data_IF_723654526725
#
_entry.id   IF_723654526725
#
_cell.length_a   1.000
_cell.length_b   1.000
_cell.length_c   1.000
_cell.angle_alpha   90.00
_cell.angle_beta   90.00
_cell.angle_gamma   90.00
#
_symmetry.space_group_name_H-M   'P 1'
#
loop_
_entity.id
_entity.type
_entity.pdbx_description
1 polymer ?
#
# COMPACT_ATOMS: atom_id res chain seq x y z
N UNK A 1 23.38 -20.52 19.74
CA UNK A 1 23.07 -19.05 20.87
C UNK A 1 24.25 -19.11 21.35
N UNK A 2 25.27 -18.37 21.57
CA UNK A 2 26.42 -19.00 22.53
C UNK A 2 25.84 -17.91 23.69
N UNK A 3 25.58 -18.02 24.64
CA UNK A 3 25.47 -17.26 25.98
C UNK A 3 26.47 -16.51 26.49
N UNK A 4 27.15 -15.32 26.48
CA UNK A 4 28.35 -14.54 27.32
C UNK A 4 27.45 -14.60 28.82
N UNK A 5 28.60 -15.23 29.66
CA UNK A 5 28.91 -15.26 30.95
C UNK A 5 29.03 -13.74 31.51
N UNK A 6 28.96 -13.12 32.14
CA UNK A 6 29.40 -11.99 32.68
C UNK A 6 30.08 -12.28 34.18
N UNK A 7 31.38 -12.37 34.28
CA UNK A 7 31.57 -12.72 35.66
C UNK A 7 32.20 -10.89 36.26
N UNK A 8 31.61 -10.85 37.37
CA UNK A 8 31.65 -9.64 38.23
C UNK A 8 32.50 -9.82 38.97
N UNK A 9 33.79 -9.14 39.38
CA UNK A 9 34.30 -9.06 40.37
C UNK A 9 34.10 -8.17 41.33
N UNK A 10 33.14 -8.45 42.30
CA UNK A 10 32.56 -7.46 43.07
C UNK A 10 31.17 -7.70 43.21
N UNK A 11 30.45 -7.90 43.89
CA UNK A 11 28.96 -8.28 43.83
C UNK A 11 27.76 -6.99 43.82
N UNK A 12 27.50 -7.12 43.22
CA UNK A 12 26.36 -6.44 42.77
C UNK A 12 25.39 -5.93 43.48
N UNK A 13 25.06 -5.03 44.51
CA UNK A 13 23.95 -4.96 45.29
C UNK A 13 22.28 -5.79 44.70
N UNK A 14 21.91 -6.77 45.69
CA UNK A 14 20.74 -7.41 45.47
C UNK A 14 20.06 -7.00 43.90
N UNK A 15 19.53 -5.24 45.05
CA UNK A 15 18.72 -4.54 44.06
C UNK A 15 18.97 -3.99 42.59
N UNK A 16 20.27 -3.72 42.43
CA UNK A 16 21.08 -3.76 41.03
C UNK A 16 20.75 -5.04 40.37
N UNK A 17 21.20 -5.94 40.58
CA UNK A 17 20.88 -7.11 39.90
C UNK A 17 19.12 -7.07 39.68
N UNK A 18 18.12 -7.05 40.42
CA UNK A 18 17.12 -7.07 39.85
C UNK A 18 16.20 -6.47 38.94
N UNK A 19 17.16 -5.11 39.14
CA UNK A 19 16.55 -3.95 37.81
C UNK A 19 17.30 -4.05 36.33
N UNK A 20 18.99 -4.88 36.73
CA UNK A 20 19.43 -5.31 35.47
C UNK A 20 18.33 -6.41 34.77
N UNK A 21 18.27 -7.19 35.48
CA UNK A 21 17.42 -8.40 34.76
C UNK A 21 16.00 -7.88 34.01
N UNK A 22 15.38 -6.98 35.06
CA UNK A 22 13.94 -6.26 34.07
C UNK A 22 14.09 -5.43 33.48
N UNK A 23 15.51 -4.51 33.03
CA UNK A 23 15.65 -3.99 31.98
C UNK A 23 16.60 -4.90 30.69
N UNK A 24 16.57 -5.95 31.07
CA UNK A 24 17.66 -6.81 29.57
C UNK A 24 16.20 -7.71 29.30
N UNK A 25 14.96 -7.81 30.38
CA UNK A 25 13.94 -8.28 29.28
C UNK A 25 12.83 -7.69 28.68
N UNK A 26 12.94 -6.35 29.40
CA UNK A 26 12.18 -5.74 28.79
C UNK A 26 12.83 -4.87 27.35
N UNK A 27 14.37 -5.47 27.03
CA UNK A 27 14.84 -4.98 26.03
C UNK A 27 14.77 -5.53 24.72
N UNK A 28 14.36 -7.47 25.48
CA UNK A 28 14.30 -8.70 24.47
C UNK A 28 12.71 -8.78 23.58
N UNK A 29 11.83 -7.62 23.68
CA UNK A 29 10.38 -7.49 23.85
C UNK A 29 10.42 -6.49 23.20
N UNK A 30 11.66 -5.93 22.45
CA UNK A 30 11.76 -5.41 20.86
C UNK A 30 11.48 -6.14 19.73
N UNK A 31 10.24 -6.93 19.38
CA UNK A 31 10.30 -7.46 18.48
C UNK A 31 9.53 -6.47 17.26
N UNK A 32 10.91 -5.66 16.80
CA UNK A 32 11.06 -4.69 15.57
C UNK A 32 10.14 -5.66 14.59
N UNK A 33 8.96 -6.16 14.96
CA UNK A 33 8.34 -6.76 13.41
C UNK A 33 8.78 -6.05 12.27
N UNK A 34 9.22 -6.27 11.40
CA UNK A 34 10.42 -5.76 10.36
C UNK A 34 9.31 -5.02 9.40
N UNK A 35 9.46 -3.60 9.39
CA UNK A 35 8.45 -3.72 8.58
C UNK A 35 9.20 -3.56 7.48
N UNK A 36 8.36 -3.95 6.64
CA UNK A 36 8.79 -4.44 5.15
C UNK A 36 8.41 -3.00 4.20
N UNK A 37 9.55 -2.79 3.99
CA UNK A 37 9.28 -1.18 3.01
C UNK A 37 10.08 -0.95 2.11
N UNK A 38 9.11 -1.08 0.82
CA UNK A 38 9.95 -1.08 -0.53
C UNK A 38 10.00 1.12 -0.70
N UNK A 39 11.27 1.31 -1.08
CA UNK A 39 11.68 3.24 -1.53
C UNK A 39 12.08 3.14 -2.87
N UNK A 40 11.51 3.84 -3.76
CA UNK A 40 11.59 4.23 -4.65
C UNK A 40 11.39 6.14 -5.16
N UNK A 41 12.48 6.47 -5.55
CA UNK A 41 12.74 7.95 -5.51
C UNK A 41 12.04 9.00 -4.41
N UNK A 42 10.88 9.45 -4.75
CA UNK A 42 10.15 10.23 -3.41
C UNK A 42 9.16 9.15 -2.28
N UNK A 43 8.85 7.88 -3.56
CA UNK A 43 7.77 7.15 -2.84
C UNK A 43 7.94 6.21 -2.07
N UNK A 44 6.94 5.85 -0.93
CA UNK A 44 7.52 5.15 -0.06
C UNK A 44 6.60 4.09 0.82
N UNK A 45 6.50 2.98 0.45
CA UNK A 45 5.11 1.64 0.63
C UNK A 45 5.48 0.84 1.57
N UNK A 46 4.80 1.06 2.52
CA UNK A 46 5.04 0.04 3.48
C UNK A 46 3.81 -0.79 3.93
N UNK A 47 4.04 -1.87 4.38
CA UNK A 47 2.95 -2.75 5.21
C UNK A 47 3.23 -3.15 6.04
N UNK A 48 2.41 -2.73 7.26
CA UNK A 48 2.20 -2.92 8.65
C UNK A 48 0.99 -3.66 9.05
N UNK A 49 0.78 -4.93 9.93
CA UNK A 49 -0.21 -5.27 10.54
C UNK A 49 -1.55 -5.30 9.14
N UNK A 50 -0.97 -6.17 7.98
CA UNK A 50 -2.00 -6.10 6.67
C UNK A 50 -2.78 -5.10 6.05
N UNK A 51 -2.01 -3.93 6.19
CA UNK A 51 -2.19 -2.14 5.55
C UNK A 51 -1.24 -1.90 5.25
N UNK A 52 -1.73 -1.61 3.74
CA UNK A 52 -0.32 -1.27 2.85
C UNK A 52 -0.58 0.53 2.53
N UNK A 53 0.60 0.87 3.22
CA UNK A 53 0.73 2.93 3.86
C UNK A 53 1.84 3.06 2.14
N UNK A 54 1.21 4.17 1.44
CA UNK A 54 1.70 5.02 0.32
C UNK A 54 1.65 6.43 0.57
N UNK A 55 3.54 6.70 0.60
CA UNK A 55 3.32 8.32 1.06
C UNK A 55 4.30 8.58 -0.44
N UNK A 56 4.70 9.54 -0.43
CA UNK A 56 5.67 10.37 -1.17
C UNK A 56 6.00 11.96 -0.65
N UNK A 57 7.09 12.02 -0.36
CA UNK A 57 8.01 12.99 0.35
C UNK A 57 7.60 13.00 1.60
N UNK A 58 7.80 11.98 2.64
CA UNK A 58 7.23 11.91 3.75
C UNK A 58 5.52 12.43 3.89
N UNK A 59 4.90 12.64 2.68
CA UNK A 59 3.18 13.01 2.81
C UNK A 59 2.59 11.49 2.85
N UNK A 60 1.61 11.08 3.51
CA UNK A 60 0.90 10.09 3.20
C UNK A 60 -0.33 10.53 2.43
N UNK A 61 -0.37 9.61 1.53
CA UNK A 61 -1.19 9.50 0.08
C UNK A 61 -2.34 8.48 0.62
N UNK A 62 -2.45 7.38 0.37
CA UNK A 62 -3.37 6.73 1.29
C UNK A 62 -2.79 5.30 1.26
N UNK A 63 -3.95 4.69 2.50
CA UNK A 63 -3.66 3.44 3.38
C UNK A 63 -4.97 2.57 2.16
N UNK A 64 -4.49 1.17 1.49
CA UNK A 64 -5.07 0.04 1.46
C UNK A 64 -5.71 -0.56 2.37
N UNK A 65 -7.05 -0.68 3.08
CA UNK A 65 -6.98 -1.32 4.37
C UNK A 65 -7.73 -2.49 4.25
N UNK A 66 -8.09 -3.01 2.47
CA UNK A 66 -9.01 -3.87 2.27
C UNK A 66 -9.16 -4.34 0.72
N UNK A 67 -9.14 -5.48 0.17
CA UNK A 67 -9.02 -6.13 -1.10
C UNK A 67 -10.40 -6.89 -1.12
N UNK A 68 -11.00 -6.75 -2.40
CA UNK A 68 -12.06 -7.79 -2.24
C UNK A 68 -12.15 -8.56 -3.34
N UNK A 69 -12.10 -9.58 -3.96
CA UNK A 69 -12.34 -10.14 -5.46
C UNK A 69 -13.07 -11.06 -5.24
N UNK A 70 -14.42 -10.66 -6.20
CA UNK A 70 -15.86 -11.54 -5.91
C UNK A 70 -16.61 -11.34 -4.68
N UNK A 71 -16.35 -12.19 -4.43
CA UNK A 71 -17.23 -12.50 -2.79
C UNK A 71 -15.88 -12.74 -1.39
N UNK A 72 -14.61 -12.54 -1.74
CA UNK A 72 -13.59 -13.24 -1.06
C UNK A 72 -13.07 -12.23 -0.71
N UNK A 73 -12.41 -11.65 0.76
CA UNK A 73 -12.18 -10.38 1.12
C UNK A 73 -10.93 -10.72 1.81
N UNK A 74 -9.74 -9.62 1.81
CA UNK A 74 -8.56 -9.82 2.44
C UNK A 74 -8.07 -10.52 3.62
N UNK A 75 -7.62 -11.50 3.73
CA UNK A 75 -7.15 -12.26 4.81
C UNK A 75 -5.89 -11.50 5.19
N UNK A 76 -4.86 -11.55 4.04
CA UNK A 76 -3.74 -11.71 4.32
C UNK A 76 -2.75 -11.10 3.44
N UNK A 77 -1.44 -9.96 4.01
CA UNK A 77 -0.50 -9.54 2.47
C UNK A 77 0.61 -9.93 3.16
N UNK A 78 1.61 -9.87 2.21
CA UNK A 78 2.67 -10.52 2.86
C UNK A 78 3.79 -9.72 1.06
N UNK A 79 4.60 -9.36 1.62
CA UNK A 79 6.13 -8.78 0.32
C UNK A 79 6.31 -10.29 0.06
N UNK A 80 6.26 -10.79 -1.23
CA UNK A 80 6.83 -11.91 -2.22
C UNK A 80 8.38 -10.97 -2.42
N UNK A 81 8.24 -10.24 -3.49
CA UNK A 81 9.64 -9.36 -3.97
C UNK A 81 9.76 -8.52 -4.23
N UNK A 82 11.02 -7.77 -4.43
CA UNK A 82 11.04 -6.07 -4.72
C UNK A 82 12.18 -6.33 -5.20
N UNK A 83 12.42 -5.22 -6.14
CA UNK A 83 13.28 -4.89 -7.27
C UNK A 83 13.33 -3.09 -6.88
N UNK A 84 14.48 -2.66 -7.66
CA UNK A 84 14.33 -1.09 -7.71
C UNK A 84 13.45 -0.56 -8.41
N UNK A 85 12.40 -1.16 -9.50
CA UNK A 85 11.24 -0.51 -10.19
C UNK A 85 9.74 -1.54 -9.30
N UNK A 86 9.97 -2.53 -9.22
CA UNK A 86 8.49 -3.00 -8.75
C UNK A 86 8.54 -3.61 -7.04
N UNK A 87 7.64 -3.69 -6.38
CA UNK A 87 7.22 -4.22 -5.41
C UNK A 87 6.05 -5.12 -5.91
N UNK A 88 6.30 -6.53 -5.50
CA UNK A 88 5.12 -7.65 -6.10
C UNK A 88 4.76 -7.92 -3.85
N UNK A 89 3.02 -7.98 -4.09
CA UNK A 89 2.82 -8.69 -2.48
C UNK A 89 1.88 -9.34 -3.09
N UNK A 90 1.76 -10.86 -2.25
CA UNK A 90 0.79 -11.96 -1.96
C UNK A 90 -0.20 -11.07 -1.42
N UNK A 91 -1.20 -11.33 -2.26
CA UNK A 91 -3.09 -11.12 -1.33
C UNK A 91 -3.42 -12.54 -1.05
N UNK A 92 -3.53 -12.70 0.25
CA UNK A 92 -4.47 -14.20 0.55
C UNK A 92 -5.59 -13.61 1.07
N UNK A 93 -6.83 -14.24 0.36
CA UNK A 93 -8.25 -14.03 0.52
C UNK A 93 -8.90 -14.95 1.21
N UNK A 94 -10.02 -14.59 2.42
CA UNK A 94 -10.73 -15.44 3.33
C UNK A 94 -12.16 -15.90 1.86
N UNK A 95 -12.11 -17.24 2.46
CA UNK A 95 -13.19 -17.72 1.18
C UNK A 95 -13.31 -18.76 0.98
N UNK A 96 -14.74 -19.41 1.43
CA UNK A 96 -15.00 -21.03 1.58
C UNK A 96 -15.75 -21.71 0.23
N UNK A 97 -14.96 -22.03 -0.59
CA UNK A 97 -15.05 -22.90 -1.26
C UNK A 97 -14.60 -23.25 -2.63
N UNK A 98 -14.10 -24.91 -2.24
CA UNK A 98 -13.72 -25.79 -3.21
C UNK A 98 -12.82 -25.55 -4.22
N UNK A 99 -11.87 -24.09 -4.67
CA UNK A 99 -11.09 -24.33 -5.71
C UNK A 99 -9.80 -23.53 -5.42
N UNK A 100 -8.38 -24.11 -4.93
CA UNK A 100 -7.43 -23.78 -5.00
C UNK A 100 -7.05 -22.48 -5.35
N UNK A 101 -7.13 -20.95 -5.72
CA UNK A 101 -6.51 -20.25 -5.93
C UNK A 101 -7.35 -19.18 -4.69
N UNK A 102 -7.10 -19.07 -3.37
CA UNK A 102 -7.33 -17.72 -2.70
C UNK A 102 -5.88 -17.05 -2.42
N UNK A 103 -5.40 -16.84 -3.63
CA UNK A 103 -4.00 -16.08 -3.14
C UNK A 103 -4.09 -15.01 -4.88
N UNK A 104 -3.87 -13.82 -4.87
CA UNK A 104 -3.65 -12.76 -5.94
C UNK A 104 -2.53 -12.03 -5.93
N UNK A 105 -2.04 -11.73 -6.97
CA UNK A 105 -0.74 -10.80 -6.99
C UNK A 105 -0.74 -9.24 -6.74
N UNK A 106 -0.84 -8.58 -5.89
CA UNK A 106 -0.69 -7.19 -5.76
C UNK A 106 0.81 -6.02 -6.27
N UNK A 107 1.18 -5.71 -7.65
CA UNK A 107 1.92 -5.11 -8.13
C UNK A 107 2.22 -3.54 -7.67
N UNK A 108 3.13 -3.40 -7.30
CA UNK A 108 3.33 -1.73 -7.84
C UNK A 108 4.25 -1.76 -8.12
N UNK A 109 4.61 -0.62 -9.05
CA UNK A 109 5.31 -0.43 -10.71
C UNK A 109 5.72 0.68 -10.01
N UNK A 110 6.89 1.34 -10.89
CA UNK A 110 7.58 2.66 -10.67
C UNK A 110 7.20 3.05 -12.23
N UNK A 111 6.65 4.48 -12.11
CA UNK A 111 6.41 4.78 -13.73
C UNK A 111 6.84 6.72 -13.76
N UNK A 112 6.74 7.15 -14.20
CA UNK A 112 7.66 8.78 -14.37
C UNK A 112 6.17 9.49 -13.46
N UNK A 113 7.27 9.99 -12.11
CA UNK A 113 6.25 10.85 -11.71
C UNK A 113 5.27 10.18 -10.88
N UNK A 114 5.30 8.80 -10.60
CA UNK A 114 4.03 8.00 -9.76
C UNK A 114 4.35 6.74 -9.86
N UNK A 115 3.48 6.18 -9.18
CA UNK A 115 3.14 4.34 -9.24
C UNK A 115 2.09 4.32 -9.66
N UNK A 116 2.29 2.31 -10.08
CA UNK A 116 1.17 2.06 -10.76
C UNK A 116 0.56 0.47 -10.01
N UNK A 117 -0.46 0.47 -9.10
CA UNK A 117 -0.92 -0.50 -8.94
C UNK A 117 -1.99 -1.52 -9.71
N UNK A 118 -1.46 -2.68 -9.47
CA UNK A 118 -2.00 -3.54 -10.70
C UNK A 118 -2.25 -4.88 -10.09
N UNK A 119 -3.12 -5.70 -10.42
CA UNK A 119 -3.54 -7.00 -10.59
C UNK A 119 -4.49 -7.57 -11.15
N UNK A 120 -4.14 -8.44 -12.13
CA UNK A 120 -4.87 -9.20 -12.81
C UNK A 120 -5.01 -10.80 -12.63
N UNK A 121 -5.64 -11.19 -11.67
CA UNK A 121 -6.13 -12.47 -11.40
C UNK A 121 -7.18 -13.41 -12.28
N UNK A 122 -6.73 -14.20 -13.32
CA UNK A 122 -7.33 -14.84 -14.49
C UNK A 122 -8.67 -15.14 -14.25
N UNK A 123 -8.79 -15.49 -13.08
CA UNK A 123 -9.83 -16.01 -11.84
C UNK A 123 -11.35 -15.40 -11.69
N UNK A 124 -10.78 -14.14 -11.62
CA UNK A 124 -11.49 -13.01 -10.63
C UNK A 124 -12.77 -12.14 -11.80
N UNK A 125 -13.69 -12.08 -11.06
CA UNK A 125 -14.78 -11.52 -11.62
C UNK A 125 -15.07 -9.81 -11.62
N UNK A 126 -14.76 -9.40 -10.29
CA UNK A 126 -14.81 -8.17 -9.80
C UNK A 126 -13.74 -8.03 -8.87
N UNK A 127 -12.69 -6.49 -8.74
CA UNK A 127 -12.20 -6.66 -7.87
C UNK A 127 -12.27 -5.34 -7.35
N UNK A 128 -12.38 -5.10 -5.77
CA UNK A 128 -12.19 -3.63 -5.09
C UNK A 128 -11.11 -3.67 -4.41
N UNK A 129 -10.90 -1.98 -3.71
CA UNK A 129 -9.81 -1.77 -3.18
C UNK A 129 -10.62 -0.93 -1.87
N UNK A 130 -10.40 -1.67 -0.64
CA UNK A 130 -10.86 -0.52 0.28
C UNK A 130 -9.31 0.93 0.52
N UNK A 131 -9.99 1.89 0.66
CA UNK A 131 -8.76 3.13 0.60
C UNK A 131 -8.63 3.71 1.33
N UNK A 132 -7.98 4.49 2.82
CA UNK A 132 -8.12 5.52 3.27
C UNK A 132 -7.36 6.57 2.78
N UNK A 133 -7.69 7.39 2.41
CA UNK A 133 -6.86 8.87 2.00
C UNK A 133 -7.51 9.84 3.07
N UNK A 134 -6.05 10.65 3.31
CA UNK A 134 -6.48 11.90 3.66
C UNK A 134 -8.18 12.27 3.37
N UNK A 135 -8.63 13.49 4.56
CA UNK A 135 -9.97 14.55 3.78
C UNK A 135 -9.49 15.34 3.10
N UNK A 136 -9.66 14.62 1.34
CA UNK A 136 -9.14 15.24 0.49
C UNK A 136 -10.35 15.61 -0.24
N UNK A 137 -10.37 16.60 -0.96
CA UNK A 137 -11.08 17.08 -2.37
C UNK A 137 -10.88 16.38 -3.93
N UNK A 138 -11.41 15.54 -4.26
CA UNK A 138 -11.21 15.22 -5.43
C UNK A 138 -11.73 15.80 -6.45
N UNK A 139 -11.36 16.31 -7.70
CA UNK A 139 -11.61 17.17 -8.45
C UNK A 139 -11.38 16.19 -9.79
N UNK A 140 -12.41 15.80 -10.94
CA UNK A 140 -12.63 15.22 -12.14
C UNK A 140 -11.90 16.25 -12.97
N UNK A 141 -10.84 16.12 -13.26
CA UNK A 141 -10.16 16.61 -14.11
C UNK A 141 -10.61 16.44 -15.66
N UNK A 142 -10.89 16.94 -16.33
CA UNK A 142 -11.48 16.78 -17.58
C UNK A 142 -10.28 16.75 -18.46
N UNK A 143 -10.08 15.65 -18.02
CA UNK A 143 -8.89 15.01 -19.36
C UNK A 143 -9.36 14.64 -20.80
N UNK A 144 -8.89 15.86 -21.87
CA UNK A 144 -8.88 15.85 -23.21
C UNK A 144 -8.36 14.24 -23.50
N UNK A 145 -9.29 13.38 -24.35
CA UNK A 145 -8.90 12.21 -24.87
C UNK A 145 -8.64 10.99 -23.76
N UNK A 146 -9.50 11.20 -22.45
CA UNK A 146 -9.49 9.34 -22.24
C UNK A 146 -10.46 8.78 -22.81
N UNK A 147 -10.56 7.46 -22.91
CA UNK A 147 -11.36 6.55 -23.11
C UNK A 147 -12.32 6.49 -21.84
N UNK A 148 -13.47 6.58 -22.65
CA UNK A 148 -14.76 6.69 -21.06
C UNK A 148 -14.76 5.68 -20.01
N UNK A 149 -14.11 4.99 -20.27
CA UNK A 149 -13.78 3.89 -19.04
C UNK A 149 -12.85 4.51 -18.20
N UNK A 150 -11.92 5.52 -18.52
CA UNK A 150 -10.63 5.38 -17.71
C UNK A 150 -11.69 6.70 -16.88
N UNK A 151 -10.55 7.49 -15.96
CA UNK A 151 -11.01 8.60 -14.78
C UNK A 151 -9.66 8.65 -14.13
N UNK A 152 -9.65 9.63 -14.51
CA UNK A 152 -8.21 11.09 -13.68
C UNK A 152 -9.40 12.27 -12.71
N UNK A 153 -8.28 11.76 -11.71
CA UNK A 153 -8.54 12.72 -10.24
C UNK A 153 -7.85 13.22 -10.34
N UNK A 154 -7.66 14.43 -9.35
CA UNK A 154 -6.70 15.03 -8.70
C UNK A 154 -7.35 15.82 -7.40
N UNK A 155 -6.26 15.59 -6.37
CA UNK A 155 -6.10 15.80 -4.94
C UNK A 155 -5.77 17.26 -5.05
N UNK A 156 -6.62 17.99 -4.01
CA UNK A 156 -6.32 18.93 -3.66
C UNK A 156 -4.82 19.18 -2.58
N UNK A 157 -4.37 18.01 -2.37
CA UNK A 157 -3.63 17.24 -1.54
C UNK A 157 -1.90 17.72 -2.36
N UNK A 158 -2.18 17.39 -3.26
CA UNK A 158 -1.36 17.55 -4.59
C UNK A 158 -0.97 16.11 -5.58
N UNK A 159 -1.92 15.28 -5.42
CA UNK A 159 -1.28 14.06 -6.10
C UNK A 159 -2.65 13.49 -7.14
N UNK A 160 -2.19 12.90 -8.02
CA UNK A 160 -3.57 12.78 -8.81
C UNK A 160 -3.73 10.84 -8.91
N UNK A 161 -4.71 10.72 -9.34
CA UNK A 161 -4.91 9.22 -9.82
C UNK A 161 -5.60 9.00 -11.20
N UNK A 162 -5.04 7.92 -11.83
CA UNK A 162 -5.85 7.57 -12.98
C UNK A 162 -6.05 6.31 -13.14
N UNK A 163 -7.39 6.05 -13.21
CA UNK A 163 -7.99 4.61 -13.18
C UNK A 163 -8.00 3.85 -14.21
N UNK A 164 -7.63 2.81 -14.88
CA UNK A 164 -7.97 2.56 -16.48
C UNK A 164 -9.43 1.80 -15.97
N UNK A 165 -9.95 1.77 -15.14
CA UNK A 165 -12.09 0.93 -15.26
C UNK A 165 -11.90 2.36 -14.09
N UNK A 166 -13.57 2.98 -14.46
CA UNK A 166 -14.16 4.12 -13.62
C UNK A 166 -14.25 3.50 -12.32
N UNK A 167 -13.71 4.13 -11.37
CA UNK A 167 -14.47 3.37 -10.23
C UNK A 167 -15.70 3.82 -9.77
N UNK A 168 -16.59 3.03 -9.15
CA UNK A 168 -17.38 3.40 -8.14
C UNK A 168 -16.97 3.86 -6.83
N UNK A 169 -17.28 5.06 -6.48
CA UNK A 169 -16.90 5.86 -5.09
C UNK A 169 -18.28 5.78 -4.22
N UNK A 170 -18.01 5.40 -3.23
CA UNK A 170 -18.58 5.55 -1.86
C UNK A 170 -18.23 6.06 -0.83
N UNK A 171 -18.60 7.06 -0.07
CA UNK A 171 -18.44 7.85 0.66
C UNK A 171 -17.13 8.73 0.15
N UNK A 172 -18.09 9.84 0.64
CA UNK A 172 -17.26 11.41 0.24
C UNK A 172 -16.98 12.17 1.06
N UNK A 173 -17.21 12.13 2.33
CA UNK A 173 -17.65 13.01 3.62
C UNK A 173 -17.49 12.08 4.72
N UNK A 174 -16.16 12.15 5.84
CA UNK A 174 -15.53 11.69 6.88
C UNK A 174 -15.58 10.08 6.93
N UNK A 175 -15.85 9.17 6.14
CA UNK A 175 -15.91 8.03 5.87
C UNK A 175 -14.40 7.45 5.04
N UNK A 176 -13.78 6.43 5.18
CA UNK A 176 -12.78 5.85 4.17
C UNK A 176 -13.63 5.91 2.81
N UNK A 177 -12.74 6.03 2.20
CA UNK A 177 -13.06 6.09 0.22
C UNK A 177 -13.05 4.83 0.28
N UNK A 178 -13.98 4.40 -0.45
CA UNK A 178 -14.03 2.80 -0.85
C UNK A 178 -13.76 2.88 -2.42
N UNK A 179 -13.07 2.16 -2.60
CA UNK A 179 -13.13 1.88 -4.74
C UNK A 179 -13.61 0.91 -4.95
N UNK A 180 -14.64 0.91 -5.49
CA UNK A 180 -14.98 -0.57 -5.83
C UNK A 180 -14.95 -0.45 -7.57
N UNK A 181 -14.09 -1.26 -8.15
CA UNK A 181 -14.16 -1.46 -9.48
C UNK A 181 -14.99 -2.35 -10.04
N UNK A 182 -15.96 -2.53 -11.01
CA UNK A 182 -16.55 -3.22 -11.57
C UNK A 182 -15.32 -4.06 -12.71
N UNK A 183 -14.49 -3.90 -12.68
CA UNK A 183 -13.56 -5.07 -13.36
C UNK A 183 -12.48 -5.96 -12.47
N UNK A 184 -12.74 -7.04 -13.82
CA UNK A 184 -11.69 -8.04 -13.19
C UNK A 184 -10.28 -8.00 -12.77
N UNK A 185 -9.33 -6.85 -13.20
CA UNK A 185 -8.63 -6.18 -13.29
C UNK A 185 -8.22 -4.79 -12.35
N UNK A 186 -7.27 -4.71 -11.37
CA UNK A 186 -7.28 -3.32 -10.88
C UNK A 186 -5.49 -2.92 -11.88
N UNK A 187 -5.93 -1.25 -12.38
CA UNK A 187 -5.27 -0.93 -12.92
C UNK A 187 -4.91 0.59 -12.43
N UNK A 188 -4.53 0.83 -11.34
CA UNK A 188 -4.64 2.09 -10.99
C UNK A 188 -3.19 2.96 -10.47
N UNK A 189 -3.11 3.89 -11.49
CA UNK A 189 -1.66 4.81 -11.17
C UNK A 189 -2.08 6.37 -10.13
N UNK A 190 -1.11 6.31 -9.58
CA UNK A 190 -0.74 7.30 -8.35
C UNK A 190 0.40 8.08 -8.97
N UNK A 191 -0.10 9.44 -9.15
CA UNK A 191 0.98 10.49 -9.48
C UNK A 191 1.41 11.68 -8.43
N UNK A 192 2.24 11.64 -8.24
CA UNK A 192 3.01 13.05 -6.98
C UNK A 192 3.90 14.09 -7.69
N UNK A 193 3.57 15.31 -7.30
CA UNK A 193 4.81 16.21 -7.53
C UNK A 193 4.08 17.69 -6.82
N UNK A 194 5.36 18.34 -6.55
CA UNK A 194 5.39 19.67 -5.74
C UNK A 194 4.03 20.74 -6.43
N UNK A 195 3.83 20.34 -7.62
CA UNK A 195 2.70 21.06 -8.35
C UNK A 195 1.86 19.91 -9.32
N UNK A 196 1.15 21.05 -10.22
CA UNK A 196 0.15 20.28 -10.86
C UNK A 196 1.23 19.75 -12.35
N UNK A 197 2.08 20.73 -12.62
CA UNK A 197 3.19 20.32 -14.06
C UNK A 197 3.80 18.95 -13.62
N UNK A 198 3.48 18.37 -13.00
CA UNK A 198 4.89 17.03 -12.20
C UNK A 198 3.72 16.33 -12.33
N UNK A 199 2.44 16.39 -11.71
CA UNK A 199 1.11 15.67 -11.92
C UNK A 199 0.86 15.17 -13.42
N UNK A 200 0.68 16.17 -13.90
CA UNK A 200 0.18 15.74 -15.02
C UNK A 200 1.36 15.28 -16.52
N UNK A 201 2.62 15.97 -16.21
CA UNK A 201 3.67 15.18 -16.76
C UNK A 201 3.91 13.97 -16.74
N UNK A 202 3.31 13.03 -15.36
CA UNK A 202 3.28 11.41 -15.04
C UNK A 202 1.83 11.35 -15.46
N UNK A 203 0.86 11.46 -15.78
CA UNK A 203 -0.57 11.30 -16.37
C UNK A 203 -0.16 11.47 -17.98
N UNK A 204 0.78 12.59 -18.28
CA UNK A 204 0.99 12.42 -20.11
C UNK A 204 1.62 11.32 -20.36
N UNK A 205 2.53 10.64 -19.53
CA UNK A 205 3.47 10.15 -20.13
C UNK A 205 3.14 8.75 -20.10
N UNK A 206 1.63 8.33 -19.53
CA UNK A 206 0.93 6.85 -19.15
C UNK A 206 0.10 7.04 -20.28
N UNK A 207 -0.88 8.42 -20.43
CA UNK A 207 -2.52 8.08 -21.57
C UNK A 207 -2.13 7.91 -22.68
N UNK A 208 -0.79 8.25 -22.98
CA UNK A 208 -0.44 8.44 -24.78
C UNK A 208 0.23 7.15 -24.76
N UNK A 209 0.19 5.97 -23.82
CA UNK A 209 0.83 4.78 -23.82
C UNK A 209 -0.60 3.78 -24.25
N UNK A 210 -1.88 4.30 -23.53
CA UNK A 210 -3.34 3.54 -23.59
C UNK A 210 -4.06 3.44 -24.42
#
# INVERSE_FOLDING_TARGET
MKFVTFKTKGGLPSLLQKILIVAMTAFLYLDTQAQDTWVNDNFKVTLQEGTLSIAADDKKLLEVTGITIDVSSLESMEFESMSSSQLTLKVGLDGVSTGTQNVAELKITKVKNGIRLSSNPEWAKNFSVKVQGEKDHFYTANAIDLPDENAFYISSSGYGYLFKSKPNFSGFTNTPLELSLNSKELDWYIFYGPDMSKIHEGYYSVVNKL
#
